data_IF_735014134341
#
_entry.id   IF_735014134341
#
_cell.length_a   1.000
_cell.length_b   1.000
_cell.length_c   1.000
_cell.angle_alpha   90.00
_cell.angle_beta   90.00
_cell.angle_gamma   90.00
#
_symmetry.space_group_name_H-M   'P 1'
#
loop_
_entity.id
_entity.type
_entity.pdbx_description
1 polymer ?
#
# COMPACT_ATOMS: atom_id res chain seq x y z
N UNK A 1 5.49 -18.45 -1.94
CA UNK A 1 4.72 -18.26 -1.52
C UNK A 1 5.00 -16.55 -1.12
N UNK A 2 6.06 -16.23 -0.25
CA UNK A 2 6.49 -14.71 -0.12
C UNK A 2 6.37 -13.82 -1.38
N UNK A 3 7.49 -14.29 -2.25
CA UNK A 3 7.86 -13.11 -3.68
C UNK A 3 6.25 -13.28 -4.30
N UNK A 4 5.64 -13.99 -4.44
CA UNK A 4 3.94 -13.59 -5.26
C UNK A 4 3.35 -12.57 -4.18
N UNK A 5 3.59 -12.76 -2.95
CA UNK A 5 3.06 -11.58 -2.11
C UNK A 5 3.52 -10.46 -2.61
N UNK A 6 4.59 -10.34 -2.17
CA UNK A 6 5.35 -8.86 -3.03
C UNK A 6 5.59 -8.36 -4.17
N UNK A 7 4.97 -9.34 -5.42
CA UNK A 7 4.43 -8.72 -6.10
C UNK A 7 3.56 -8.06 -6.56
N UNK A 8 2.31 -8.96 -6.08
CA UNK A 8 0.92 -8.68 -5.82
C UNK A 8 0.72 -6.98 -5.04
N UNK A 9 1.38 -7.24 -3.53
CA UNK A 9 1.60 -5.83 -3.63
C UNK A 9 1.98 -4.38 -3.81
N UNK A 10 3.35 -4.68 -4.63
CA UNK A 10 3.79 -4.13 -5.45
C UNK A 10 2.71 -3.40 -6.60
N UNK A 11 2.03 -4.49 -7.67
CA UNK A 11 1.39 -4.41 -8.50
C UNK A 11 -0.04 -3.45 -7.78
N UNK A 12 -0.49 -3.74 -6.83
CA UNK A 12 -1.72 -3.21 -6.25
C UNK A 12 -1.40 -2.02 -5.99
N UNK A 13 -0.07 -1.21 -5.46
CA UNK A 13 -0.32 0.13 -5.51
C UNK A 13 0.46 0.81 -6.64
N UNK A 14 0.37 0.30 -8.06
CA UNK A 14 0.23 1.20 -9.27
C UNK A 14 -1.13 0.83 -9.76
N UNK A 15 -1.98 -0.35 -9.80
CA UNK A 15 -3.26 -0.46 -10.37
C UNK A 15 -4.31 0.09 -9.54
N UNK A 16 -4.53 -0.04 -8.26
CA UNK A 16 -5.55 0.49 -7.19
C UNK A 16 -5.87 2.06 -7.52
N UNK A 17 -4.54 3.34 -7.39
CA UNK A 17 -4.87 4.32 -8.13
C UNK A 17 -5.33 4.59 -9.12
N UNK A 18 -4.81 3.93 -9.99
CA UNK A 18 -4.94 4.10 -11.84
C UNK A 18 -6.79 3.98 -11.41
N UNK A 19 -7.05 2.41 -11.54
CA UNK A 19 -8.25 2.90 -11.27
C UNK A 19 -9.39 3.55 -10.67
N UNK A 20 -8.90 3.75 -9.26
CA UNK A 20 -9.36 5.03 -8.47
C UNK A 20 -9.55 5.99 -9.08
N UNK A 21 -8.34 6.59 -9.86
CA UNK A 21 -8.18 8.00 -10.39
C UNK A 21 -9.26 7.76 -11.87
N UNK A 22 -9.04 6.71 -12.72
CA UNK A 22 -10.07 6.67 -13.92
C UNK A 22 -11.71 6.97 -13.49
N UNK A 23 -12.23 5.94 -12.09
CA UNK A 23 -12.66 6.36 -11.84
C UNK A 23 -14.05 7.43 -11.64
N UNK A 24 -12.97 8.33 -11.19
CA UNK A 24 -13.51 9.58 -10.46
C UNK A 24 -12.46 11.05 -11.37
N UNK A 25 -11.82 10.76 -12.14
CA UNK A 25 -11.19 11.84 -12.76
C UNK A 25 -11.37 11.82 -14.38
N UNK A 26 -11.49 10.57 -14.77
CA UNK A 26 -11.37 10.43 -16.17
C UNK A 26 -12.34 11.02 -17.13
N UNK A 27 -13.95 11.76 -16.34
CA UNK A 27 -14.89 12.99 -16.86
C UNK A 27 -14.28 14.49 -16.70
N UNK A 28 -13.03 14.50 -15.95
CA UNK A 28 -12.11 15.71 -15.59
C UNK A 28 -11.19 16.01 -16.38
N UNK A 29 -10.62 14.88 -17.12
CA UNK A 29 -9.49 15.41 -18.04
C UNK A 29 -9.54 16.29 -19.01
N UNK A 30 -8.37 17.12 -19.26
CA UNK A 30 -8.88 18.37 -20.11
C UNK A 30 -10.03 19.22 -19.51
N UNK A 31 -10.47 19.41 -18.79
CA UNK A 31 -11.34 20.41 -18.19
C UNK A 31 -10.97 21.10 -16.76
N UNK A 32 -10.15 20.52 -16.10
CA UNK A 32 -9.95 20.86 -14.88
C UNK A 32 -8.14 20.51 -14.58
N UNK A 33 -7.35 21.34 -13.53
CA UNK A 33 -6.12 20.57 -13.32
C UNK A 33 -6.60 18.94 -12.26
N UNK A 34 -6.16 18.04 -13.02
CA UNK A 34 -6.70 16.51 -12.03
C UNK A 34 -5.26 16.24 -11.61
N UNK A 35 -5.51 15.65 -10.04
CA UNK A 35 -3.96 15.24 -9.50
C UNK A 35 -3.58 13.70 -10.39
N UNK A 36 -2.29 13.40 -10.31
CA UNK A 36 -2.23 11.88 -10.76
C UNK A 36 -1.93 11.11 -10.17
N UNK A 37 -2.54 9.83 -11.02
CA UNK A 37 -2.97 8.71 -10.01
C UNK A 37 -1.84 8.39 -8.80
N UNK A 38 -0.30 8.76 -8.90
CA UNK A 38 0.52 8.45 -7.73
C UNK A 38 0.60 9.45 -6.63
N UNK A 39 0.07 10.77 -7.02
CA UNK A 39 -0.97 11.61 -5.78
C UNK A 39 -1.82 11.03 -5.17
N UNK A 40 -2.66 9.70 -5.27
CA UNK A 40 -3.52 9.38 -4.32
C UNK A 40 -3.58 8.52 -3.30
N UNK A 41 -1.82 8.62 -3.08
CA UNK A 41 -1.78 7.67 -2.11
C UNK A 41 -0.78 8.17 -1.27
N UNK A 42 -0.44 7.73 0.02
CA UNK A 42 0.25 8.53 1.06
C UNK A 42 1.78 7.81 0.46
N UNK A 43 2.62 8.70 -0.27
CA UNK A 43 4.06 7.64 -0.04
C UNK A 43 4.78 7.50 1.63
N UNK A 44 4.17 8.03 2.01
CA UNK A 44 4.90 8.04 3.99
C UNK A 44 4.47 6.50 4.58
N UNK A 45 2.76 6.58 3.96
CA UNK A 45 2.43 4.89 4.71
C UNK A 45 2.72 3.86 4.16
N UNK A 46 3.05 4.02 2.63
CA UNK A 46 3.68 2.73 1.74
C UNK A 46 4.90 2.59 2.14
N UNK A 47 6.02 3.32 2.40
CA UNK A 47 7.17 3.03 2.94
C UNK A 47 7.25 2.82 4.03
N UNK A 48 6.54 2.78 5.39
CA UNK A 48 6.02 2.06 6.80
C UNK A 48 5.73 0.86 6.45
N UNK A 49 4.44 0.45 5.78
CA UNK A 49 4.51 -0.74 5.01
C UNK A 49 5.09 -1.78 4.72
N UNK A 50 5.72 -0.68 3.64
CA UNK A 50 6.98 -1.80 2.95
C UNK A 50 8.49 -2.20 4.04
N UNK A 51 8.58 -1.10 4.97
CA UNK A 51 9.68 -1.45 5.99
C UNK A 51 9.27 -2.69 6.79
N UNK A 52 8.09 -2.79 7.19
CA UNK A 52 7.06 -3.70 8.06
C UNK A 52 7.58 -5.01 7.55
N UNK A 53 6.71 -5.19 6.16
CA UNK A 53 7.00 -6.33 5.31
C UNK A 53 8.70 -6.71 5.46
N UNK A 54 9.47 -5.86 5.38
CA UNK A 54 11.27 -6.42 5.37
C UNK A 54 11.40 -6.46 6.13
N UNK A 55 11.40 -6.24 7.67
CA UNK A 55 11.42 -6.73 8.92
C UNK A 55 10.83 -8.03 9.22
N UNK A 56 9.47 -8.18 8.48
CA UNK A 56 8.77 -9.90 8.84
C UNK A 56 9.78 -10.42 7.72
N UNK A 57 10.47 -10.32 6.58
CA UNK A 57 11.24 -11.12 5.92
C UNK A 57 12.37 -11.76 6.54
N UNK A 58 12.84 -10.32 7.18
CA UNK A 58 14.30 -10.67 7.93
C UNK A 58 14.20 -11.35 9.32
N UNK A 59 13.02 -11.24 9.93
CA UNK A 59 12.99 -11.59 11.46
C UNK A 59 12.06 -13.23 11.27
N UNK A 60 11.29 -13.71 10.06
CA UNK A 60 10.64 -14.76 9.91
C UNK A 60 11.29 -15.85 8.97
N UNK A 61 12.19 -15.26 8.25
CA UNK A 61 13.10 -16.64 7.11
C UNK A 61 14.43 -17.11 8.49
N UNK A 62 14.71 -15.97 9.30
CA UNK A 62 15.99 -16.81 10.15
C UNK A 62 15.33 -17.39 11.42
N UNK A 63 13.95 -16.79 11.57
CA UNK A 63 13.25 -17.78 12.77
C UNK A 63 13.04 -19.21 12.42
N UNK A 64 12.49 -19.41 11.45
CA UNK A 64 12.61 -20.66 10.42
C UNK A 64 13.37 -21.70 10.32
N UNK A 65 14.89 -20.85 10.41
CA UNK A 65 16.05 -21.72 10.19
C UNK A 65 16.65 -21.93 11.91
N UNK A 66 16.13 -21.19 12.93
CA UNK A 66 16.64 -21.24 14.00
C UNK A 66 15.68 -22.12 14.90
N UNK A 67 14.29 -22.58 13.96
CA UNK A 67 13.09 -23.32 14.50
C UNK A 67 12.65 -22.51 16.33
N UNK A 68 13.34 -21.00 16.24
CA UNK A 68 12.51 -20.25 17.07
C UNK A 68 11.60 -19.82 17.41
N UNK A 69 10.59 -20.41 18.21
CA UNK A 69 9.28 -19.97 18.39
C UNK A 69 8.86 -18.73 18.52
N UNK A 70 9.91 -18.03 19.11
CA UNK A 70 9.67 -16.38 19.62
C UNK A 70 9.75 -15.33 18.85
N UNK A 71 10.63 -15.71 17.65
CA UNK A 71 11.44 -14.79 16.63
C UNK A 71 10.33 -15.13 15.46
N UNK A 72 9.87 -16.21 15.07
CA UNK A 72 8.65 -16.55 14.23
C UNK A 72 7.36 -15.93 14.50
N UNK A 73 7.30 -15.63 16.20
CA UNK A 73 5.55 -15.09 16.55
C UNK A 73 5.91 -13.62 16.00
N UNK A 74 7.26 -12.99 16.29
CA UNK A 74 7.69 -11.50 16.25
C UNK A 74 7.13 -10.83 14.94
N UNK A 75 7.67 -12.27 13.85
CA UNK A 75 7.64 -11.75 12.33
C UNK A 75 6.15 -11.31 11.69
N UNK A 76 5.54 -12.65 12.76
CA UNK A 76 3.54 -12.66 12.37
C UNK A 76 3.11 -11.01 12.66
N UNK A 77 3.56 -10.80 13.85
CA UNK A 77 3.14 -9.72 14.57
C UNK A 77 3.52 -8.30 13.30
N UNK A 78 4.30 -8.09 13.13
CA UNK A 78 4.86 -7.59 12.44
C UNK A 78 4.67 -7.49 11.16
N UNK A 79 4.74 -8.66 10.09
CA UNK A 79 3.49 -9.41 8.91
C UNK A 79 1.91 -8.31 9.15
N UNK A 80 1.08 -8.59 10.31
CA UNK A 80 0.08 -8.05 10.53
C UNK A 80 -0.14 -6.79 10.84
N UNK A 81 0.93 -5.89 11.63
CA UNK A 81 0.92 -4.42 11.50
C UNK A 81 0.90 -4.48 10.14
N UNK A 82 2.18 -4.88 8.83
CA UNK A 82 2.03 -4.08 7.64
C UNK A 82 0.81 -4.58 7.05
N UNK A 83 0.08 -5.77 7.00
CA UNK A 83 -1.48 -5.86 6.41
C UNK A 83 -2.36 -4.63 6.79
N UNK A 84 -2.34 -4.15 8.26
CA UNK A 84 -3.38 -3.76 8.61
C UNK A 84 -2.71 -2.54 7.92
N UNK A 85 -1.90 -1.30 8.13
CA UNK A 85 -0.96 -0.41 7.18
C UNK A 85 -1.62 -0.41 5.69
N UNK A 86 -1.58 -1.24 4.87
CA UNK A 86 -2.10 -1.73 3.76
C UNK A 86 -3.21 -1.28 3.86
N UNK A 87 -4.36 -1.76 4.34
CA UNK A 87 -5.94 -1.83 4.41
C UNK A 87 -5.60 -0.19 4.27
N UNK A 88 -5.59 0.72 5.63
CA UNK A 88 -5.25 1.86 5.84
C UNK A 88 -5.17 2.87 4.88
N UNK A 89 -4.04 2.00 3.73
CA UNK A 89 -3.71 3.01 2.75
C UNK A 89 -4.85 2.95 1.29
N UNK A 90 -5.11 1.66 1.21
CA UNK A 90 -6.10 0.86 0.18
C UNK A 90 -7.65 2.10 0.76
N UNK A 91 -7.89 1.99 1.63
CA UNK A 91 -8.97 3.28 2.26
C UNK A 91 -9.03 4.58 2.10
N UNK A 92 -7.77 5.24 2.47
CA UNK A 92 -7.10 6.52 2.20
C UNK A 92 -7.29 6.51 0.38
N UNK A 93 -7.08 5.60 -0.95
CA UNK A 93 -7.58 5.57 -1.96
C UNK A 93 -9.03 5.36 -2.13
N UNK A 94 -9.47 4.75 -1.98
CA UNK A 94 -10.60 4.06 -2.36
C UNK A 94 -11.74 5.51 -1.68
N UNK A 95 -11.78 6.12 -0.46
CA UNK A 95 -12.11 7.91 0.12
C UNK A 95 -11.73 8.59 -0.37
N UNK A 96 -10.72 8.38 -1.36
CA UNK A 96 -10.41 9.62 -2.03
C UNK A 96 -11.00 10.59 -2.31
N UNK A 97 -11.37 11.94 -1.29
CA UNK A 97 -11.91 12.82 -2.08
C UNK A 97 -11.56 13.45 -2.86
N UNK A 98 -12.29 13.59 -4.22
CA UNK A 98 -12.25 14.43 -4.99
C UNK A 98 -11.83 16.08 -4.87
N UNK A 99 -10.57 16.43 -4.38
CA UNK A 99 -10.37 17.90 -4.54
C UNK A 99 -10.39 18.41 -5.54
N UNK A 100 -11.43 19.26 -6.35
CA UNK A 100 -11.98 19.28 -7.25
C UNK A 100 -11.46 21.15 -6.72
N UNK A 101 -9.90 21.01 -7.53
CA UNK A 101 -9.89 22.67 -6.87
C UNK A 101 -10.14 23.63 -8.32
N UNK A 102 -11.62 23.70 -7.64
CA UNK A 102 -12.40 24.90 -7.94
C UNK A 102 -12.50 26.12 -7.27
N UNK A 103 -11.52 27.06 -8.04
CA UNK A 103 -11.38 28.21 -8.05
C UNK A 103 -12.17 28.29 -9.27
N UNK A 104 -13.86 29.27 -9.51
CA UNK A 104 -14.44 29.82 -9.90
C UNK A 104 -14.18 30.60 -11.33
#
# INVERSE_FOLDING_TARGET
MGWITALILGQTFKTLPFIVWVKHYEHLTGKVKTPMPADLFKNSLLKVQTAGFLVFCLTFIPGCFLLSQPLMYAGIISLLFAAIMYLVNVFIILFHKTKTYGKL
#
